data_IF_943309582504
#
_entry.id   IF_943309582504
#
_cell.length_a   1.000
_cell.length_b   1.000
_cell.length_c   1.000
_cell.angle_alpha   90.00
_cell.angle_beta   90.00
_cell.angle_gamma   90.00
#
_symmetry.space_group_name_H-M   'P 1'
#
loop_
_entity.id
_entity.type
_entity.pdbx_description
1 polymer ?
#
# COMPACT_ATOMS: atom_id res chain seq x y z
N UNK A 1 3.18 2.54 -6.35
CA UNK A 1 2.34 2.92 -7.05
C UNK A 1 2.67 3.20 -8.43
N UNK A 2 2.35 2.79 -9.74
CA UNK A 2 3.05 2.91 -11.09
C UNK A 2 1.97 4.15 -11.40
N UNK A 3 2.38 5.05 -11.79
CA UNK A 3 2.06 6.15 -12.95
C UNK A 3 1.33 6.10 -14.63
N UNK A 4 0.35 6.05 -14.72
CA UNK A 4 -0.21 6.03 -15.85
C UNK A 4 -1.31 6.62 -16.83
N UNK A 5 -1.33 7.53 -17.80
CA UNK A 5 -2.50 8.20 -18.22
C UNK A 5 -4.19 7.08 -18.39
N UNK A 6 -4.85 7.59 -17.70
CA UNK A 6 -6.12 6.43 -18.08
C UNK A 6 -6.77 6.78 -19.79
N UNK A 7 -6.56 7.68 -20.68
CA UNK A 7 -6.75 8.00 -21.79
C UNK A 7 -6.18 7.12 -23.07
N UNK A 8 -5.05 6.10 -22.70
CA UNK A 8 -4.07 5.68 -23.55
C UNK A 8 -4.85 4.15 -23.32
N UNK A 9 -6.35 3.57 -23.80
CA UNK A 9 -6.65 2.49 -23.65
C UNK A 9 -6.31 1.41 -24.36
N UNK A 10 -5.79 1.88 -25.42
CA UNK A 10 -5.06 0.51 -26.36
C UNK A 10 -3.83 0.64 -25.62
N UNK A 11 -3.29 1.58 -25.35
CA UNK A 11 -1.30 1.18 -24.37
C UNK A 11 -1.72 0.50 -23.10
N UNK A 12 -3.10 0.64 -22.53
CA UNK A 12 -3.09 -0.10 -21.29
C UNK A 12 -3.04 -1.50 -21.19
N UNK A 13 -4.53 -1.93 -22.36
CA UNK A 13 -3.95 -3.62 -22.65
C UNK A 13 -3.16 -4.11 -22.91
N UNK A 14 -2.03 -3.09 -23.70
CA UNK A 14 -1.25 -4.46 -24.57
C UNK A 14 0.23 -4.09 -23.94
N UNK A 15 0.35 -3.05 -22.92
CA UNK A 15 1.63 -2.77 -21.99
C UNK A 15 1.82 -4.18 -21.15
N UNK A 16 2.28 -4.71 -20.97
CA UNK A 16 2.77 -6.19 -20.35
C UNK A 16 3.98 -5.49 -19.41
N UNK A 17 3.19 -5.31 -18.30
CA UNK A 17 3.85 -4.46 -17.02
C UNK A 17 4.54 -5.91 -16.44
N UNK A 18 5.52 -5.92 -15.45
CA UNK A 18 6.33 -6.98 -14.82
C UNK A 18 5.77 -7.33 -13.51
N UNK A 19 4.89 -6.75 -12.92
CA UNK A 19 3.74 -7.58 -11.84
C UNK A 19 2.14 -8.23 -12.82
N UNK A 20 2.15 -7.96 -14.17
CA UNK A 20 1.04 -8.60 -14.84
C UNK A 20 0.38 -10.05 -14.72
N UNK A 21 -0.65 -9.82 -13.73
CA UNK A 21 -1.37 -10.93 -12.84
C UNK A 21 -1.03 -11.85 -14.07
N UNK A 22 -1.37 -11.80 -15.44
CA UNK A 22 -1.62 -12.84 -16.55
C UNK A 22 -0.43 -13.72 -16.54
N UNK A 23 1.11 -13.52 -16.19
CA UNK A 23 2.47 -13.67 -16.11
C UNK A 23 2.66 -14.82 -14.71
N UNK A 24 2.22 -14.08 -13.87
CA UNK A 24 1.80 -14.70 -12.74
C UNK A 24 0.78 -16.01 -12.42
N UNK A 25 0.14 -15.51 -13.18
CA UNK A 25 -1.22 -16.90 -13.56
C UNK A 25 -0.62 -18.18 -14.64
N UNK A 26 0.03 -17.31 -15.73
CA UNK A 26 0.64 -18.35 -16.51
C UNK A 26 0.62 -20.00 -16.45
N UNK A 27 1.54 -20.28 -15.06
CA UNK A 27 1.81 -22.34 -14.78
C UNK A 27 0.40 -22.29 -14.30
N UNK A 28 -0.45 -21.79 -13.54
CA UNK A 28 -1.40 -22.32 -13.03
C UNK A 28 -2.32 -22.50 -14.27
N UNK A 29 -2.95 -21.20 -15.07
CA UNK A 29 -3.45 -21.48 -16.40
C UNK A 29 -2.90 -22.57 -17.03
N UNK A 30 -2.00 -22.46 -17.29
CA UNK A 30 -1.41 -24.04 -18.23
C UNK A 30 -1.50 -25.11 -17.87
N UNK A 31 -1.80 -25.63 -16.30
CA UNK A 31 -1.85 -26.29 -15.60
C UNK A 31 -3.37 -27.08 -15.71
N UNK A 32 -4.45 -25.73 -15.56
CA UNK A 32 -5.94 -26.26 -15.56
C UNK A 32 -6.59 -26.26 -17.00
N UNK A 33 -5.76 -25.47 -18.00
CA UNK A 33 -5.62 -26.40 -19.64
C UNK A 33 -5.31 -27.42 -19.88
N UNK A 34 -4.44 -28.58 -19.18
CA UNK A 34 -4.08 -29.71 -19.15
C UNK A 34 -5.09 -30.57 -18.56
N UNK A 35 -5.11 -30.25 -17.34
CA UNK A 35 -6.53 -31.01 -16.73
C UNK A 35 -7.67 -30.79 -17.01
N UNK A 36 -8.27 -29.68 -17.74
CA UNK A 36 -9.39 -29.32 -18.71
C UNK A 36 -9.45 -30.19 -19.74
N UNK A 37 -8.27 -30.23 -20.49
CA UNK A 37 -8.34 -30.77 -21.35
C UNK A 37 -8.45 -32.54 -21.68
N UNK A 38 -7.61 -32.80 -20.09
CA UNK A 38 -7.99 -34.22 -20.08
C UNK A 38 -9.16 -35.25 -19.99
N UNK A 39 -10.02 -33.91 -19.17
CA UNK A 39 -11.60 -34.04 -19.14
C UNK A 39 -12.47 -34.54 -19.91
N UNK A 40 -12.30 -33.67 -20.60
CA UNK A 40 -12.97 -33.36 -22.06
C UNK A 40 -12.60 -34.52 -23.04
N UNK A 41 -11.43 -34.89 -23.58
CA UNK A 41 -10.93 -35.84 -23.70
C UNK A 41 -11.88 -37.39 -23.40
N UNK A 42 -11.16 -37.74 -22.17
CA UNK A 42 -12.16 -38.27 -21.38
C UNK A 42 -13.68 -38.83 -21.75
N UNK A 43 -14.29 -37.59 -21.18
CA UNK A 43 -15.64 -37.65 -21.80
C UNK A 43 -16.22 -37.57 -23.18
N UNK A 44 -15.41 -36.90 -23.92
CA UNK A 44 -16.12 -37.25 -25.64
C UNK A 44 -15.46 -38.24 -26.25
N UNK A 45 -14.45 -38.75 -26.23
CA UNK A 45 -13.66 -40.20 -26.94
C UNK A 45 -13.66 -41.27 -25.80
N UNK A 46 -13.37 -41.53 -25.11
CA UNK A 46 -13.68 -42.91 -23.57
C UNK A 46 -14.70 -43.07 -22.94
N UNK A 47 -15.31 -41.83 -22.19
CA UNK A 47 -16.61 -42.35 -21.87
C UNK A 47 -17.58 -41.53 -21.89
N UNK A 48 -18.43 -41.75 -23.04
CA UNK A 48 -19.79 -40.62 -23.35
C UNK A 48 -20.36 -40.32 -21.63
N UNK A 49 -19.76 -39.19 -20.92
CA UNK A 49 -20.51 -39.29 -19.12
C UNK A 49 -22.11 -38.81 -20.01
N UNK A 50 -22.84 -39.56 -20.09
CA UNK A 50 -24.49 -39.09 -20.52
C UNK A 50 -25.09 -38.31 -19.01
N UNK A 51 -24.53 -38.52 -18.05
CA UNK A 51 -25.49 -38.71 -16.60
C UNK A 51 -24.94 -36.96 -15.72
N UNK A 52 -24.20 -36.71 -16.60
CA UNK A 52 -23.99 -34.78 -16.29
C UNK A 52 -24.43 -34.11 -17.08
N UNK A 53 -25.51 -34.23 -17.81
CA UNK A 53 -25.92 -33.50 -18.97
C UNK A 53 -27.24 -32.70 -17.74
N UNK A 54 -26.78 -31.36 -18.02
CA UNK A 54 -27.65 -30.48 -16.62
C UNK A 54 -27.28 -29.43 -16.10
N UNK A 55 -26.33 -30.20 -15.22
CA UNK A 55 -25.61 -29.06 -14.01
C UNK A 55 -24.74 -27.70 -14.27
N UNK A 56 -25.08 -27.27 -15.65
CA UNK A 56 -24.61 -25.90 -16.01
C UNK A 56 -25.62 -24.60 -15.09
N UNK A 57 -27.06 -25.20 -15.68
CA UNK A 57 -27.29 -24.05 -14.45
C UNK A 57 -27.19 -24.48 -12.73
N UNK A 58 -26.28 -25.19 -11.96
CA UNK A 58 -25.70 -24.92 -10.61
C UNK A 58 -24.64 -24.29 -10.85
N UNK A 59 -23.77 -24.39 -12.46
CA UNK A 59 -22.64 -23.71 -12.56
C UNK A 59 -23.00 -22.56 -12.41
N UNK A 60 -23.96 -21.79 -12.99
CA UNK A 60 -24.45 -20.47 -12.86
C UNK A 60 -24.80 -19.63 -11.79
N UNK A 61 -25.41 -20.76 -10.61
CA UNK A 61 -25.93 -20.18 -9.76
C UNK A 61 -24.58 -19.82 -8.69
N UNK A 62 -23.42 -21.19 -8.72
CA UNK A 62 -22.52 -21.12 -7.80
C UNK A 62 -21.47 -19.78 -8.32
N UNK A 63 -21.61 -19.42 -9.86
CA UNK A 63 -20.68 -18.30 -10.16
C UNK A 63 -21.08 -16.74 -10.03
N UNK A 64 -22.88 -16.76 -9.62
CA UNK A 64 -23.67 -15.93 -9.12
C UNK A 64 -22.65 -15.47 -7.58
N UNK A 65 -22.82 -16.66 -6.84
CA UNK A 65 -22.48 -15.97 -5.49
C UNK A 65 -21.32 -16.24 -5.61
N UNK A 66 -20.02 -16.92 -6.56
CA UNK A 66 -18.44 -16.37 -6.50
C UNK A 66 -18.19 -14.81 -7.08
N UNK A 67 -18.86 -15.03 -7.83
CA UNK A 67 -19.08 -13.40 -8.06
C UNK A 67 -19.19 -12.36 -7.16
N UNK A 68 -20.46 -12.69 -6.50
CA UNK A 68 -20.90 -11.75 -5.32
C UNK A 68 -19.73 -11.92 -4.13
N UNK A 69 -19.33 -13.02 -3.47
CA UNK A 69 -18.24 -12.44 -2.98
C UNK A 69 -16.96 -12.10 -3.42
N UNK A 70 -16.59 -11.82 -4.53
CA UNK A 70 -15.31 -11.37 -5.08
C UNK A 70 -15.59 -9.66 -4.94
N UNK A 71 -16.88 -9.27 -5.30
CA UNK A 71 -17.11 -7.91 -5.27
C UNK A 71 -16.72 -7.24 -3.47
N UNK A 72 -17.49 -7.90 -2.76
CA UNK A 72 -17.05 -7.98 -1.02
C UNK A 72 -15.75 -7.67 -0.97
N UNK A 73 -15.04 -8.56 -1.46
CA UNK A 73 -13.80 -9.18 -1.13
C UNK A 73 -12.81 -7.81 -1.89
N UNK A 74 -12.76 -7.60 -2.74
CA UNK A 74 -12.17 -6.51 -3.72
C UNK A 74 -12.64 -5.23 -2.86
N UNK A 75 -14.17 -4.93 -2.45
CA UNK A 75 -14.62 -3.64 -2.46
C UNK A 75 -13.75 -3.45 -0.57
N UNK A 76 -13.76 -4.52 -0.17
CA UNK A 76 -13.10 -4.31 1.73
C UNK A 76 -11.29 -4.51 1.53
N UNK A 77 -10.79 -4.76 0.39
CA UNK A 77 -9.43 -4.74 0.25
C UNK A 77 -9.40 -2.82 -0.83
N UNK A 78 -10.16 -2.76 -1.21
CA UNK A 78 -10.15 -1.37 -1.79
C UNK A 78 -10.86 -0.25 -0.87
N UNK A 79 -11.04 -0.28 0.54
CA UNK A 79 -11.29 0.60 1.71
C UNK A 79 -10.35 0.31 2.48
N UNK A 80 -9.37 -0.67 2.76
CA UNK A 80 -8.52 -0.30 3.65
C UNK A 80 -7.51 0.29 2.53
N UNK A 81 -7.30 0.57 1.43
CA UNK A 81 -5.86 1.04 0.62
C UNK A 81 -6.48 2.69 0.32
N UNK A 82 -7.79 3.17 0.29
CA UNK A 82 -8.39 4.15 0.78
C UNK A 82 -7.97 4.96 1.75
N UNK A 83 -8.57 4.36 3.01
CA UNK A 83 -7.95 4.58 4.04
C UNK A 83 -6.59 4.84 4.33
N UNK A 84 -5.68 4.15 3.95
CA UNK A 84 -4.26 4.02 4.20
C UNK A 84 -3.94 5.30 3.20
N UNK A 85 -4.31 6.10 2.13
CA UNK A 85 -3.50 6.82 1.52
C UNK A 85 -4.32 8.23 1.90
N UNK A 86 -5.59 7.93 2.42
CA UNK A 86 -6.16 9.33 3.47
C UNK A 86 -5.26 9.13 4.61
N UNK A 87 -5.01 8.60 5.66
CA UNK A 87 -3.96 8.94 6.52
C UNK A 87 -2.79 9.03 6.39
N UNK A 88 -1.76 9.15 5.02
CA UNK A 88 -0.84 9.81 4.36
C UNK A 88 -1.42 10.58 4.10
N UNK A 89 -1.98 10.97 3.10
CA UNK A 89 -2.78 12.46 2.58
C UNK A 89 -2.39 13.80 3.95
N UNK A 90 -3.32 13.02 5.66
CA UNK A 90 -3.44 13.30 6.33
C UNK A 90 -2.48 13.41 6.94
N UNK A 91 -1.16 13.00 7.29
CA UNK A 91 0.16 13.50 7.47
C UNK A 91 1.20 14.56 6.77
N UNK A 92 0.84 14.45 5.40
CA UNK A 92 1.54 15.80 4.64
C UNK A 92 0.83 16.65 5.22
N UNK A 93 -0.24 16.67 4.99
CA UNK A 93 -1.13 18.47 5.87
C UNK A 93 -0.60 18.41 7.33
N UNK A 94 -1.11 17.93 8.19
CA UNK A 94 -0.71 17.98 9.68
C UNK A 94 1.07 18.63 9.81
N UNK A 95 1.96 18.03 8.90
CA UNK A 95 3.65 17.84 9.01
C UNK A 95 3.55 19.84 8.61
N UNK A 96 2.92 19.66 7.25
CA UNK A 96 2.86 21.24 6.91
C UNK A 96 2.35 22.35 7.61
N UNK A 97 1.30 21.57 8.40
CA UNK A 97 0.08 22.97 9.17
C UNK A 97 1.36 22.70 10.48
N UNK A 98 2.19 22.09 11.17
CA UNK A 98 2.91 22.07 12.38
C UNK A 98 4.30 23.10 11.74
N UNK A 99 5.21 22.70 10.40
CA UNK A 99 5.24 23.66 9.44
C UNK A 99 5.47 25.01 9.82
N UNK A 100 4.55 25.41 9.26
CA UNK A 100 4.01 26.77 8.76
C UNK A 100 3.49 27.79 10.10
N UNK A 101 3.25 26.94 11.28
CA UNK A 101 3.04 27.79 12.45
C UNK A 101 4.42 28.18 13.03
N UNK A 102 4.90 27.18 13.08
CA UNK A 102 6.37 27.01 13.99
C UNK A 102 7.40 28.16 13.14
N UNK A 103 7.16 28.15 11.82
CA UNK A 103 8.11 29.30 11.00
C UNK A 103 7.47 30.72 11.02
N UNK A 104 5.79 30.59 11.59
CA UNK A 104 5.43 32.07 12.18
C UNK A 104 5.95 32.69 13.33
N UNK A 105 5.77 31.73 14.64
CA UNK A 105 5.92 31.68 16.05
C UNK A 105 7.60 31.54 16.53
N UNK A 106 8.53 31.45 14.98
CA UNK A 106 9.70 31.10 15.47
C UNK A 106 10.36 32.40 14.80
N UNK A 107 12.03 32.84 15.51
CA UNK A 107 12.70 33.82 14.85
C UNK A 107 13.03 33.26 14.07
N UNK A 108 13.28 33.45 12.22
CA UNK A 108 13.61 33.14 11.44
C UNK A 108 15.77 32.34 11.56
N UNK A 109 16.46 33.16 12.33
CA UNK A 109 17.41 32.10 12.87
C UNK A 109 17.54 30.95 13.71
N UNK A 110 16.59 31.03 14.32
CA UNK A 110 16.05 30.54 15.88
C UNK A 110 16.33 28.80 15.07
N UNK A 111 17.34 27.88 15.98
CA UNK A 111 18.61 26.44 15.83
C UNK A 111 17.31 25.76 15.67
N UNK A 112 15.98 25.77 16.35
CA UNK A 112 14.97 24.98 16.23
C UNK A 112 14.43 24.51 15.41
N UNK A 113 14.49 25.81 14.23
CA UNK A 113 13.47 25.18 12.67
C UNK A 113 14.41 24.31 12.19
N UNK A 114 15.61 24.22 12.05
CA UNK A 114 16.04 22.72 11.54
C UNK A 114 16.00 21.53 12.26
N UNK A 115 15.72 21.32 13.51
CA UNK A 115 15.64 20.50 14.05
C UNK A 115 14.53 19.78 13.92
N UNK A 116 13.20 20.77 14.04
CA UNK A 116 11.88 20.48 13.71
C UNK A 116 11.84 19.41 12.47
N UNK A 117 12.31 20.69 11.77
CA UNK A 117 11.68 20.15 9.74
C UNK A 117 12.60 18.56 9.70
N UNK A 118 13.85 18.19 10.54
CA UNK A 118 14.33 16.89 10.24
C UNK A 118 13.22 15.98 11.56
N UNK A 119 12.90 16.37 12.32
CA UNK A 119 12.01 15.15 13.16
C UNK A 119 10.75 14.98 12.13
N UNK A 120 10.48 16.20 11.52
CA UNK A 120 9.25 15.83 11.11
C UNK A 120 9.36 15.22 9.87
N UNK A 121 10.41 15.39 9.30
CA UNK A 121 10.87 14.35 7.65
C UNK A 121 11.04 12.86 8.55
N UNK A 122 11.41 12.48 9.23
CA UNK A 122 12.26 11.57 10.22
C UNK A 122 11.46 10.87 10.34
N UNK A 123 9.86 11.30 11.11
CA UNK A 123 8.63 10.77 11.27
C UNK A 123 8.09 9.87 10.62
N UNK A 124 8.03 10.29 8.95
CA UNK A 124 7.72 9.82 7.63
C UNK A 124 8.36 8.85 7.21
N UNK A 125 9.89 9.19 7.38
CA UNK A 125 10.53 7.81 6.92
C UNK A 125 10.68 6.64 8.18
N UNK A 126 10.48 6.86 9.11
CA UNK A 126 10.11 5.91 9.89
C UNK A 126 9.00 4.95 10.18
N UNK A 127 8.03 5.89 9.88
CA UNK A 127 6.48 5.51 10.05
C UNK A 127 6.42 4.33 8.92
N UNK A 128 7.36 4.78 7.45
CA UNK A 128 7.07 3.71 6.24
C UNK A 128 7.79 3.01 6.71
N UNK A 129 8.81 2.42 7.21
CA UNK A 129 9.84 1.52 7.59
C UNK A 129 9.00 0.54 8.78
N UNK A 130 8.26 1.42 9.95
CA UNK A 130 7.82 0.98 10.54
C UNK A 130 6.39 -0.65 10.02
N UNK A 131 5.69 0.15 8.98
CA UNK A 131 4.97 -0.08 8.24
C UNK A 131 5.26 -1.55 7.37
N UNK A 132 6.36 -1.32 7.26
CA UNK A 132 7.14 -2.54 6.39
C UNK A 132 7.87 -3.79 7.09
N UNK A 133 7.83 -3.02 8.41
CA UNK A 133 8.32 -4.24 9.60
C UNK A 133 9.88 -4.32 9.70
N UNK A 134 10.99 -3.19 8.91
CA UNK A 134 12.28 -2.52 8.85
C UNK A 134 12.27 -2.01 9.93
N UNK A 135 13.29 -2.27 10.89
CA UNK A 135 14.17 -1.53 11.71
C UNK A 135 14.57 -0.77 11.43
N UNK A 136 14.27 0.81 12.20
CA UNK A 136 14.84 2.12 11.93
C UNK A 136 16.28 2.13 12.11
N UNK A 137 17.15 2.42 11.15
CA UNK A 137 18.79 2.36 11.23
C UNK A 137 19.09 3.75 11.89
N UNK A 138 18.47 4.43 12.35
CA UNK A 138 18.82 5.79 13.44
C UNK A 138 18.80 5.76 14.72
N UNK A 139 17.57 4.61 14.93
CA UNK A 139 17.51 4.33 16.44
C UNK A 139 18.39 3.45 17.19
N UNK A 140 18.60 4.00 18.40
CA UNK A 140 19.17 2.80 19.62
C UNK A 140 18.05 1.44 19.84
N UNK A 141 18.98 0.56 19.72
CA UNK A 141 18.23 -0.98 19.60
C UNK A 141 17.10 -0.86 21.15
N UNK A 142 17.29 0.33 21.88
CA UNK A 142 16.35 -0.14 23.71
C UNK A 142 14.78 0.42 23.35
N UNK A 143 14.33 0.60 22.29
CA UNK A 143 12.87 1.35 22.64
C UNK A 143 12.49 0.41 21.37
N UNK A 144 11.80 -0.33 21.19
CA UNK A 144 10.66 -0.74 20.19
C UNK A 144 9.49 -0.49 19.49
N UNK A 145 9.31 1.13 19.61
CA UNK A 145 8.37 1.69 18.64
C UNK A 145 9.06 2.59 18.33
N UNK A 146 9.27 3.09 16.57
CA UNK A 146 10.54 3.79 15.96
C UNK A 146 9.58 4.75 15.61
N UNK A 147 8.27 4.94 15.36
CA UNK A 147 7.40 6.35 15.40
C UNK A 147 7.52 7.25 16.33
N UNK A 148 7.40 6.84 17.49
CA UNK A 148 6.73 7.19 18.97
C UNK A 148 8.33 7.59 19.56
N UNK A 149 9.74 7.26 18.95
CA UNK A 149 10.39 8.02 19.35
C UNK A 149 10.97 9.13 18.72
N UNK A 150 10.69 9.17 17.65
CA UNK A 150 10.63 10.98 16.89
C UNK A 150 9.28 11.73 17.57
N UNK A 151 8.32 11.03 17.52
CA UNK A 151 7.11 12.12 17.84
C UNK A 151 7.76 12.71 19.24
N UNK A 152 8.34 11.74 20.34
CA UNK A 152 8.52 12.03 21.89
C UNK A 152 9.29 13.47 21.55
N UNK A 153 10.54 12.71 20.59
CA UNK A 153 11.43 14.17 20.53
C UNK A 153 10.98 15.10 19.81
N UNK A 154 10.04 15.53 19.07
CA UNK A 154 9.49 15.77 18.72
C UNK A 154 8.54 17.07 19.45
N UNK A 155 7.99 16.07 20.33
CA UNK A 155 7.07 16.77 21.77
C UNK A 155 8.01 17.31 22.43
N UNK A 156 9.22 17.26 23.11
CA UNK A 156 10.15 17.03 23.73
C UNK A 156 10.59 18.50 23.41
N UNK A 157 10.57 18.63 22.00
CA UNK A 157 11.45 19.87 21.31
C UNK A 157 10.65 21.14 21.61
N UNK A 158 9.08 21.14 21.28
CA UNK A 158 8.38 22.18 21.28
C UNK A 158 8.15 22.38 22.62
N UNK A 159 8.34 21.37 23.63
CA UNK A 159 7.66 21.76 25.23
C UNK A 159 9.42 22.73 25.85
N UNK A 160 10.33 22.49 24.91
CA UNK A 160 11.86 23.04 25.27
C UNK A 160 11.36 24.49 24.79
N UNK A 161 11.09 24.63 23.87
CA UNK A 161 10.60 26.00 23.09
C UNK A 161 9.47 26.63 24.54
N UNK A 162 8.74 26.15 24.51
CA UNK A 162 7.96 26.91 25.27
C UNK A 162 8.28 27.27 27.14
N UNK A 163 8.81 26.11 27.58
CA UNK A 163 9.73 26.29 28.59
C UNK A 163 10.84 27.28 28.88
N UNK A 164 11.22 28.18 27.43
CA UNK A 164 12.36 28.37 26.70
C UNK A 164 11.88 30.11 26.90
N UNK A 165 10.32 30.66 26.62
CA UNK A 165 9.47 31.11 26.69
C UNK A 165 9.45 31.84 25.28
N UNK A 166 10.30 30.81 24.02
CA UNK A 166 10.20 30.99 23.17
C UNK A 166 8.73 30.74 22.08
N UNK A 167 7.78 30.19 22.93
CA UNK A 167 6.60 29.65 22.64
C UNK A 167 5.48 29.88 23.90
N UNK A 168 4.22 30.97 23.64
CA UNK A 168 3.35 31.30 24.48
C UNK A 168 2.20 29.97 24.59
N UNK A 169 2.00 30.03 25.42
CA UNK A 169 1.11 29.05 25.84
C UNK A 169 -0.44 28.88 25.03
N UNK A 170 -0.52 29.50 24.55
CA UNK A 170 -1.88 29.71 23.35
C UNK A 170 -1.02 29.29 22.04
N UNK A 171 -0.15 29.75 21.82
CA UNK A 171 0.71 29.35 20.45
C UNK A 171 0.97 27.62 20.63
N UNK A 172 1.33 27.11 22.11
CA UNK A 172 1.46 25.44 22.44
C UNK A 172 -0.09 24.79 22.16
N UNK A 173 -1.49 25.92 22.84
CA UNK A 173 -2.65 24.60 22.31
C UNK A 173 -2.81 24.96 20.68
N UNK A 174 -2.47 25.86 19.96
CA UNK A 174 -2.54 25.85 18.16
C UNK A 174 -2.10 24.38 18.22
N UNK A 175 -0.40 24.19 18.44
CA UNK A 175 0.40 23.11 18.03
C UNK A 175 -0.04 21.30 18.36
N UNK A 176 -1.27 21.45 19.06
CA UNK A 176 -1.28 20.29 20.26
C UNK A 176 -2.04 19.25 18.93
N UNK A 177 -2.62 20.19 18.56
CA UNK A 177 -3.88 19.39 17.46
C UNK A 177 -3.04 18.75 16.16
N UNK A 178 -2.12 19.58 15.79
CA UNK A 178 -1.60 19.33 14.66
C UNK A 178 0.06 17.89 15.23
N UNK A 179 -0.06 17.87 16.72
CA UNK A 179 1.14 16.69 17.18
C UNK A 179 0.02 15.95 17.50
N UNK A 180 -1.18 15.69 17.99
CA UNK A 180 -1.97 14.47 18.28
C UNK A 180 -2.18 13.60 16.92
N UNK A 181 -2.60 14.21 15.58
CA UNK A 181 -2.76 14.17 14.29
C UNK A 181 -1.45 12.85 14.08
N UNK A 182 -0.36 13.10 14.12
CA UNK A 182 0.79 12.41 14.04
C UNK A 182 0.10 10.66 14.66
N UNK A 183 -0.08 11.02 16.11
CA UNK A 183 -0.10 9.46 17.05
C UNK A 183 -1.27 8.90 16.21
N UNK A 184 -2.31 10.02 15.86
CA UNK A 184 -3.78 9.12 15.48
C UNK A 184 -3.90 8.48 14.10
N UNK A 185 -2.55 9.17 13.00
CA UNK A 185 -2.18 8.73 11.93
C UNK A 185 -1.54 7.19 11.89
N UNK A 186 -0.60 7.31 12.87
CA UNK A 186 0.54 6.11 13.15
C UNK A 186 -0.41 5.00 13.75
N UNK A 187 -1.24 5.53 15.01
CA UNK A 187 -2.08 4.09 15.04
C UNK A 187 -3.23 3.68 14.05
N UNK A 188 -3.63 4.68 13.14
CA UNK A 188 -4.62 4.46 11.82
C UNK A 188 -3.92 3.37 11.29
N UNK A 189 -2.64 3.76 10.81
CA UNK A 189 -1.93 3.06 9.94
C UNK A 189 -1.46 1.64 10.30
N UNK A 190 -1.17 1.35 11.87
CA UNK A 190 -0.95 0.31 12.42
C UNK A 190 -2.45 -0.70 12.59
N UNK A 191 -3.56 0.24 12.53
CA UNK A 191 -4.91 -0.70 12.35
C UNK A 191 -4.70 -1.25 11.34
N UNK A 192 -4.77 -0.77 10.25
CA UNK A 192 -4.95 -1.10 8.82
C UNK A 192 -3.72 -2.15 9.06
N UNK A 193 -2.50 -2.22 9.25
CA UNK A 193 -1.63 -3.36 8.87
C UNK A 193 -1.89 -4.42 9.52
N UNK A 194 -2.14 -4.16 11.02
CA UNK A 194 -1.91 -5.48 12.24
C UNK A 194 -3.49 -6.33 12.19
N UNK A 195 -4.50 -5.33 11.89
CA UNK A 195 -6.04 -6.40 11.41
C UNK A 195 -6.06 -6.37 10.05
N UNK A 196 -5.68 -8.05 9.64
CA UNK A 196 -5.73 -7.92 8.15
C UNK A 196 -7.29 -8.59 8.08
N UNK A 197 -7.97 -8.55 6.39
CA UNK A 197 -9.14 -9.51 6.76
C UNK A 197 -8.72 -10.70 6.96
N UNK A 198 -10.04 -11.48 7.82
CA UNK A 198 -9.94 -12.86 8.67
C UNK A 198 -9.38 -14.13 7.48
N UNK A 199 -8.42 -14.71 7.61
CA UNK A 199 -7.80 -15.73 7.24
C UNK A 199 -8.98 -16.80 6.60
N UNK A 200 -9.89 -17.23 7.06
CA UNK A 200 -10.91 -18.13 7.30
C UNK A 200 -11.73 -17.29 5.67
N UNK A 201 -11.65 -16.22 5.46
CA UNK A 201 -12.67 -15.41 4.82
C UNK A 201 -11.80 -16.10 3.68
N UNK A 202 -10.31 -15.10 3.11
CA UNK A 202 -9.52 -15.48 1.96
C UNK A 202 -9.37 -16.61 2.06
N UNK A 203 -9.10 -17.73 2.54
CA UNK A 203 -9.08 -19.14 2.29
C UNK A 203 -10.42 -19.60 1.54
N UNK A 204 -11.67 -19.72 2.46
CA UNK A 204 -12.90 -19.80 1.70
C UNK A 204 -13.02 -19.63 0.51
N UNK A 205 -12.62 -18.29 0.12
CA UNK A 205 -12.93 -17.57 -1.33
C UNK A 205 -11.74 -18.47 -2.41
N UNK A 206 -10.49 -18.50 -1.89
CA UNK A 206 -9.37 -19.37 -2.82
C UNK A 206 -9.90 -20.89 -3.03
N UNK A 207 -10.53 -21.71 -1.82
CA UNK A 207 -10.83 -22.88 -2.17
C UNK A 207 -12.27 -22.75 -3.05
N UNK A 208 -12.95 -21.73 -2.92
CA UNK A 208 -14.37 -22.24 -3.48
C UNK A 208 -13.83 -21.90 -4.87
N UNK A 209 -13.41 -20.66 -5.53
CA UNK A 209 -12.33 -20.39 -6.72
C UNK A 209 -12.16 -21.85 -7.51
N UNK A 210 -11.02 -22.42 -6.40
CA UNK A 210 -10.57 -23.76 -6.95
C UNK A 210 -11.76 -24.58 -7.32
N UNK A 211 -12.31 -24.88 -6.76
CA UNK A 211 -13.28 -26.31 -6.79
C UNK A 211 -14.30 -25.91 -7.76
N UNK A 212 -14.86 -24.83 -8.06
CA UNK A 212 -15.52 -23.73 -9.14
C UNK A 212 -15.07 -23.88 -10.40
N UNK A 213 -13.49 -23.89 -10.89
CA UNK A 213 -13.36 -23.88 -11.81
C UNK A 213 -12.47 -25.51 -12.32
N UNK A 214 -12.41 -26.51 -11.14
CA UNK A 214 -11.82 -28.08 -11.34
C UNK A 214 -13.30 -28.58 -11.60
N UNK A 215 -14.41 -28.11 -11.15
CA UNK A 215 -15.51 -28.85 -11.96
C UNK A 215 -16.20 -28.20 -12.99
N UNK A 216 -16.13 -27.30 -13.63
CA UNK A 216 -16.08 -26.54 -14.64
C UNK A 216 -15.91 -27.37 -16.01
N UNK A 217 -14.85 -28.16 -16.34
CA UNK A 217 -14.88 -29.16 -17.72
C UNK A 217 -16.22 -30.08 -17.43
N UNK A 218 -16.27 -30.59 -16.37
CA UNK A 218 -17.26 -31.64 -16.15
C UNK A 218 -18.54 -31.39 -16.66
N UNK A 219 -19.11 -30.20 -16.88
CA UNK A 219 -20.35 -29.75 -16.77
C UNK A 219 -20.31 -29.36 -18.22
N UNK A 220 -19.21 -28.35 -18.81
CA UNK A 220 -19.61 -27.88 -20.20
C UNK A 220 -18.60 -28.74 -21.21
N UNK A 221 -18.24 -29.97 -21.00
CA UNK A 221 -17.52 -30.55 -21.98
C UNK A 221 -18.79 -31.06 -23.16
N UNK A 222 -19.71 -31.69 -22.62
CA UNK A 222 -20.96 -31.91 -23.35
C UNK A 222 -21.42 -30.83 -24.46
N UNK A 223 -21.60 -29.98 -23.67
CA UNK A 223 -22.21 -28.74 -25.02
C UNK A 223 -21.20 -27.62 -25.55
N UNK A 224 -19.98 -27.45 -24.78
CA UNK A 224 -19.16 -26.79 -25.58
C UNK A 224 -17.58 -27.70 -26.23
N UNK A 225 -17.55 -28.94 -26.31
CA UNK A 225 -16.50 -29.84 -26.56
C UNK A 225 -15.13 -29.58 -25.80
N UNK A 226 -14.34 -29.42 -26.92
CA UNK A 226 -12.68 -28.99 -26.65
C UNK A 226 -12.98 -27.37 -26.17
N UNK A 227 -14.02 -26.39 -26.58
CA UNK A 227 -14.47 -25.43 -26.37
C UNK A 227 -14.21 -25.06 -24.78
N UNK A 228 -14.75 -25.82 -23.94
CA UNK A 228 -14.77 -25.73 -22.56
C UNK A 228 -13.90 -25.90 -22.13
N UNK A 229 -12.24 -26.08 -22.28
CA UNK A 229 -11.21 -25.79 -22.24
C UNK A 229 -10.73 -24.54 -22.05
N UNK A 230 -10.75 -23.89 -23.20
CA UNK A 230 -10.64 -22.32 -23.89
C UNK A 230 -11.63 -21.32 -22.23
N UNK A 231 -12.93 -22.21 -22.25
CA UNK A 231 -13.90 -21.20 -21.33
C UNK A 231 -13.33 -21.24 -20.11
N UNK A 232 -12.94 -22.52 -19.40
CA UNK A 232 -12.97 -22.72 -17.84
C UNK A 232 -10.94 -22.00 -17.56
N UNK A 233 -10.07 -22.39 -18.94
CA UNK A 233 -8.92 -21.40 -18.63
C UNK A 233 -9.19 -20.00 -18.13
N UNK A 234 -10.08 -19.32 -19.62
CA UNK A 234 -11.00 -18.06 -19.38
C UNK A 234 -11.17 -17.75 -17.76
N UNK A 235 -12.20 -18.39 -17.28
CA UNK A 235 -12.97 -18.33 -16.22
C UNK A 235 -12.00 -18.16 -15.31
N UNK A 236 -11.13 -18.86 -15.33
CA UNK A 236 -10.02 -19.39 -14.30
C UNK A 236 -9.43 -17.66 -13.89
N UNK A 237 -8.60 -17.35 -15.25
CA UNK A 237 -7.73 -16.25 -15.14
C UNK A 237 -8.84 -15.13 -14.75
N UNK A 238 -10.05 -14.57 -15.06
CA UNK A 238 -10.85 -13.69 -14.37
C UNK A 238 -11.09 -13.90 -12.97
N UNK A 239 -11.20 -15.29 -12.12
CA UNK A 239 -11.66 -15.22 -11.30
C UNK A 239 -10.40 -15.16 -10.18
N UNK A 240 -9.14 -15.49 -10.53
CA UNK A 240 -8.16 -15.80 -9.96
C UNK A 240 -7.44 -14.05 -10.06
N UNK A 241 -7.59 -13.81 -10.95
CA UNK A 241 -6.91 -12.55 -11.22
C UNK A 241 -7.82 -11.26 -10.60
N UNK A 242 -9.05 -11.41 -10.03
CA UNK A 242 -10.07 -10.05 -9.56
C UNK A 242 -9.25 -10.65 -7.75
N UNK A 243 -9.05 -12.09 -7.74
CA UNK A 243 -8.55 -12.44 -6.11
C UNK A 243 -7.31 -11.53 -5.86
N UNK A 244 -6.46 -12.04 -6.83
CA UNK A 244 -5.04 -11.22 -6.62
C UNK A 244 -4.64 -9.93 -6.22
N UNK A 245 -5.58 -9.56 -7.73
CA UNK A 245 -6.19 -7.69 -7.11
C UNK A 245 -6.07 -7.46 -6.28
N UNK A 246 -7.35 -7.77 -5.45
CA UNK A 246 -7.58 -7.74 -3.78
C UNK A 246 -6.63 -8.34 -3.29
N UNK A 247 -5.68 -8.87 -3.27
CA UNK A 247 -4.81 -9.35 -2.08
C UNK A 247 -4.43 -8.67 -2.35
N UNK A 248 -3.16 -7.81 -3.48
CA UNK A 248 -2.49 -6.97 -3.85
C UNK A 248 -2.75 -5.75 -2.93
N UNK A 249 -4.22 -5.43 -3.38
CA UNK A 249 -3.84 -4.07 -2.67
C UNK A 249 -5.02 -3.92 -0.68
N UNK A 250 -4.92 -5.19 -0.54
CA UNK A 250 -4.96 -5.26 1.08
C UNK A 250 -3.87 -4.93 1.96
N UNK A 251 -3.11 -4.94 1.38
CA UNK A 251 -1.72 -4.29 2.27
C UNK A 251 -1.19 -3.23 1.20
N UNK A 252 -1.40 -1.86 1.63
CA UNK A 252 -1.41 -0.71 0.89
C UNK A 252 0.14 0.02 1.48
N UNK A 253 0.53 -0.81 2.36
CA UNK A 253 1.97 -0.11 3.15
C UNK A 253 3.48 -1.26 2.78
N UNK A 254 2.77 -2.15 1.82
CA UNK A 254 4.46 -2.95 1.28
C UNK A 254 5.01 -2.34 0.05
N UNK A 255 5.73 -3.46 -1.06
CA UNK A 255 6.30 -2.62 -2.05
C UNK A 255 6.33 -3.57 -3.42
N UNK A 256 4.61 -3.80 -3.19
CA UNK A 256 4.03 -4.14 -4.53
C UNK A 256 3.98 -2.87 -5.53
N UNK A 257 3.86 -2.54 -6.58
CA UNK A 257 3.56 -2.24 -7.89
C UNK A 257 2.17 -1.20 -7.54
N UNK A 258 1.18 -1.73 -7.21
CA UNK A 258 -0.16 -1.09 -6.56
C UNK A 258 -0.10 -0.61 -4.95
N UNK A 259 0.78 -0.84 -4.81
CA UNK A 259 1.50 -0.34 -2.82
C UNK A 259 1.21 1.59 -2.91
N UNK A 260 0.69 2.10 -1.74
CA UNK A 260 0.70 3.60 -1.73
C UNK A 260 2.33 3.86 -2.19
N UNK A 261 2.93 4.43 -2.59
CA UNK A 261 4.17 5.46 -2.76
C UNK A 261 4.80 6.14 -1.40
N UNK A 262 4.81 5.85 -0.14
CA UNK A 262 5.11 6.34 1.07
C UNK A 262 6.22 6.34 0.86
N UNK A 263 7.25 6.49 0.19
CA UNK A 263 8.74 6.62 0.11
C UNK A 263 9.17 7.92 -0.55
N UNK A 264 7.88 8.32 -1.47
CA UNK A 264 7.47 9.56 -2.49
C UNK A 264 7.06 10.47 -1.21
N UNK A 265 5.68 9.92 -0.59
CA UNK A 265 4.85 10.91 0.34
C UNK A 265 6.22 11.48 0.98
N UNK A 266 6.90 10.60 1.70
CA UNK A 266 7.93 10.77 2.70
C UNK A 266 8.77 12.32 2.35
N UNK A 267 9.55 11.85 1.29
CA UNK A 267 10.34 12.75 -0.07
C UNK A 267 9.88 13.85 0.26
N UNK A 268 8.51 14.14 -0.12
CA UNK A 268 7.30 15.30 -0.72
C UNK A 268 7.28 15.72 0.98
N UNK A 269 6.99 15.23 2.12
CA UNK A 269 7.05 15.93 3.14
C UNK A 269 8.23 16.35 3.91
N UNK A 270 8.88 15.80 3.73
CA UNK A 270 10.92 16.22 3.59
C UNK A 270 10.93 17.67 2.98
N UNK A 271 10.87 17.77 1.46
CA UNK A 271 10.59 19.08 0.63
C UNK A 271 9.70 20.10 0.99
N UNK A 272 8.50 19.87 1.67
CA UNK A 272 7.97 21.04 2.05
C UNK A 272 7.99 21.39 3.43
N UNK A 273 8.58 20.57 4.22
CA UNK A 273 9.08 21.30 5.76
C UNK A 273 10.14 21.88 5.56
N UNK A 274 11.55 21.35 4.73
CA UNK A 274 12.27 22.13 4.66
C UNK A 274 12.62 23.20 3.56
N UNK A 275 11.52 23.02 3.00
CA UNK A 275 10.84 24.90 2.71
C UNK A 275 10.54 25.71 3.57
N UNK A 276 9.71 25.50 4.36
CA UNK A 276 8.83 26.51 5.28
C UNK A 276 10.18 26.92 5.96
N UNK A 277 10.58 25.77 6.58
CA UNK A 277 11.73 26.40 8.35
C UNK A 277 13.14 26.16 7.82
N UNK A 278 13.91 26.06 6.41
CA UNK A 278 15.09 26.25 6.49
C UNK A 278 15.48 26.74 5.15
N UNK A 279 14.75 26.94 4.28
CA UNK A 279 14.53 27.60 2.70
C UNK A 279 15.14 29.19 2.87
N UNK A 280 14.69 29.90 3.98
CA UNK A 280 15.40 31.29 3.76
C UNK A 280 16.70 31.34 4.21
N UNK A 281 17.40 30.35 4.94
CA UNK A 281 19.01 30.22 4.89
C UNK A 281 19.69 29.80 3.71
N UNK A 282 19.16 29.60 2.23
CA UNK A 282 20.04 29.63 1.59
C UNK A 282 19.09 29.82 0.06
N UNK A 283 19.64 30.58 -0.82
CA UNK A 283 19.00 30.68 -1.96
C UNK A 283 19.65 29.62 -3.02
N UNK A 284 19.14 28.35 -3.72
CA UNK A 284 19.34 27.91 -4.35
C UNK A 284 21.01 27.28 -4.27
N UNK A 285 21.72 26.61 -3.68
CA UNK A 285 22.77 25.48 -3.94
C UNK A 285 22.17 24.08 -4.18
N UNK A 286 22.22 23.71 -5.34
CA UNK A 286 22.35 22.20 -6.02
C UNK A 286 22.38 21.23 -5.07
N UNK A 287 21.61 20.37 -4.76
CA UNK A 287 22.28 18.49 -4.18
C UNK A 287 21.95 18.27 -2.81
N UNK A 288 20.80 17.82 -2.44
CA UNK A 288 20.67 17.05 -1.19
C UNK A 288 20.69 15.86 -1.52
N UNK A 289 22.11 15.62 -2.25
CA UNK A 289 22.21 14.25 -2.34
C UNK A 289 23.11 13.94 -1.27
N UNK A 290 22.24 12.87 -0.18
CA UNK A 290 23.55 12.16 1.00
C UNK A 290 24.97 12.28 0.94
N UNK A 291 25.40 12.74 1.49
CA UNK A 291 26.53 12.43 2.24
C UNK A 291 27.22 12.94 3.69
N UNK A 292 27.57 11.69 4.41
CA UNK A 292 28.09 12.10 6.29
C UNK A 292 28.31 13.69 6.45
N UNK A 293 28.08 14.05 7.34
CA UNK A 293 29.61 15.16 8.24
C UNK A 293 30.68 14.31 8.53
N UNK A 294 31.78 14.79 7.99
CA UNK A 294 33.23 14.23 8.24
C UNK A 294 33.95 15.41 8.26
N UNK A 295 35.00 16.20 9.00
CA UNK A 295 35.91 16.63 9.18
C UNK A 295 35.96 18.14 9.47
N UNK A 296 36.32 18.83 10.26
CA UNK A 296 36.87 20.20 10.95
C UNK A 296 37.86 20.00 9.87
N UNK A 297 38.38 21.39 9.20
CA UNK A 297 39.57 21.88 9.12
C UNK A 297 39.39 23.15 9.67
N UNK A 298 40.90 23.24 10.23
CA UNK A 298 41.59 24.44 11.34
C UNK A 298 41.76 25.48 10.80
N UNK A 299 41.74 26.59 11.36
CA UNK A 299 42.40 28.02 11.02
C UNK A 299 43.44 28.04 10.71
N UNK A 300 43.97 29.37 10.53
CA UNK A 300 44.99 29.51 10.06
C UNK A 300 46.42 29.53 9.30
N UNK A 301 46.61 29.76 7.85
CA UNK A 301 47.39 31.02 7.38
C UNK A 301 47.46 31.69 6.03
#
# INVERSE_FOLDING_TARGET
MVSYNPRSWWGLIFKFHKSDTFRQLLPAMASIALFAGGVVYVDLELLPLAYLKGTTVLHSLLGLVISLLLVFRTNTAYERWWEGRRLWGALVNSSRALALKLNAFLPDDHASRAEVAELLALHAEVLKDHLRGKRPKHFVATLQHGPNQVLSRLLEQVQRLYRGGELSGEQLLCLNGDLTAFCDIGGGCERIQKTPIPYSYSLFLKKFIFAYVVSMPFCFAAEFHYGAVALTVFIFYVLASLELIAEEIENPFGEDANDLPTEDIAKTIRNNVCEVLVWKRYPVATSCTGNRPGRACNQDQ
#
